data_IF_732514154867
#
_entry.id   IF_732514154867
#
_cell.length_a   1.000
_cell.length_b   1.000
_cell.length_c   1.000
_cell.angle_alpha   90.00
_cell.angle_beta   90.00
_cell.angle_gamma   90.00
#
_symmetry.space_group_name_H-M   'P 1'
#
loop_
_entity.id
_entity.type
_entity.pdbx_description
1 polymer ?
#
# COMPACT_ATOMS: atom_id res chain seq x y z
N UNK A 1 -13.51 38.45 7.35
CA UNK A 1 -14.57 37.03 7.25
C UNK A 1 -13.53 35.76 6.95
N UNK A 2 -13.82 34.91 8.06
CA UNK A 2 -13.31 33.77 8.49
C UNK A 2 -13.37 32.61 6.94
N UNK A 3 -12.29 32.52 6.05
CA UNK A 3 -12.95 31.34 5.33
C UNK A 3 -12.81 29.56 5.71
N UNK A 4 -14.00 29.37 5.71
CA UNK A 4 -13.89 28.17 5.96
C UNK A 4 -13.20 26.54 5.38
N UNK A 5 -12.12 26.64 5.61
CA UNK A 5 -11.03 25.28 5.05
C UNK A 5 -11.59 24.18 5.70
N UNK A 6 -11.24 23.10 4.35
CA UNK A 6 -11.27 21.64 4.82
C UNK A 6 -10.03 20.63 5.01
N UNK A 7 -9.88 19.79 6.00
CA UNK A 7 -8.83 19.34 6.21
C UNK A 7 -9.58 17.53 6.25
N UNK A 8 -8.18 17.03 5.34
CA UNK A 8 -8.31 15.87 4.33
C UNK A 8 -7.77 14.98 5.59
N UNK A 9 -8.55 14.22 6.21
CA UNK A 9 -8.62 12.67 7.03
C UNK A 9 -8.25 12.06 6.08
N UNK A 10 -7.97 11.27 4.91
CA UNK A 10 -7.55 10.37 3.90
C UNK A 10 -6.82 10.72 2.59
N UNK A 11 -6.09 10.36 2.16
CA UNK A 11 -5.56 10.91 0.94
C UNK A 11 -6.70 10.71 -0.83
N UNK A 12 -6.81 11.81 -1.59
CA UNK A 12 -7.66 11.73 -2.68
C UNK A 12 -6.91 11.07 -3.61
N UNK A 13 -7.67 10.97 -4.49
CA UNK A 13 -7.22 10.45 -5.87
C UNK A 13 -6.67 12.03 -6.45
N UNK A 14 -5.19 11.77 -7.39
CA UNK A 14 -4.49 12.79 -8.03
C UNK A 14 -3.78 14.10 -6.99
N UNK A 15 -3.65 13.40 -5.75
CA UNK A 15 -2.56 14.45 -5.24
C UNK A 15 -1.06 13.27 -5.14
N UNK A 16 -0.04 14.08 -4.94
CA UNK A 16 1.07 13.48 -5.18
C UNK A 16 1.36 12.75 -4.48
N UNK A 17 1.09 13.27 -3.24
CA UNK A 17 1.56 12.05 -1.97
C UNK A 17 0.45 10.90 -1.84
N UNK A 18 -0.38 10.67 -2.88
CA UNK A 18 -1.56 9.80 -2.69
C UNK A 18 -0.50 7.88 -3.07
N UNK A 19 -0.47 8.00 -3.44
CA UNK A 19 0.34 6.43 -4.07
C UNK A 19 1.34 6.49 -3.09
N UNK A 20 1.81 7.39 -2.39
CA UNK A 20 2.90 6.92 -1.20
C UNK A 20 2.24 6.52 0.13
N UNK A 21 0.94 7.15 0.40
CA UNK A 21 0.27 7.37 1.41
C UNK A 21 -0.84 5.65 1.38
N UNK A 22 -0.84 5.38 0.37
CA UNK A 22 -1.89 4.24 0.29
C UNK A 22 -0.97 2.68 0.23
N UNK A 23 0.70 3.07 -0.93
CA UNK A 23 1.07 1.94 -0.88
C UNK A 23 1.97 2.02 0.60
N UNK A 24 2.32 3.00 1.83
CA UNK A 24 2.58 2.36 2.99
C UNK A 24 1.68 2.06 3.77
N UNK A 25 -0.15 2.05 3.80
CA UNK A 25 -0.97 1.33 4.02
C UNK A 25 -1.17 -0.24 3.84
N UNK A 26 -0.97 -0.21 2.24
CA UNK A 26 -1.03 -1.64 1.92
C UNK A 26 -0.05 -2.62 2.63
N UNK A 27 1.67 -1.76 2.63
CA UNK A 27 2.03 -2.35 3.11
C UNK A 27 2.48 -3.12 4.34
N UNK A 28 1.75 -2.26 5.57
CA UNK A 28 0.91 -2.21 7.12
C UNK A 28 0.14 -3.59 7.13
N UNK A 29 -0.68 -3.98 6.07
CA UNK A 29 -1.56 -4.36 6.33
C UNK A 29 -1.54 -5.97 5.44
N UNK A 30 -0.44 -6.21 4.67
CA UNK A 30 0.37 -7.46 4.34
C UNK A 30 1.04 -7.46 5.28
N UNK A 31 1.81 -6.93 5.53
CA UNK A 31 2.70 -7.66 6.97
C UNK A 31 2.18 -8.05 8.08
N UNK A 32 1.38 -7.78 8.15
CA UNK A 32 -0.33 -8.07 9.50
C UNK A 32 -0.79 -9.64 8.66
N UNK A 33 -1.43 -10.03 7.22
CA UNK A 33 -1.32 -10.63 6.77
C UNK A 33 0.22 -11.84 6.61
N UNK A 34 1.28 -11.56 6.99
CA UNK A 34 2.59 -12.43 6.79
C UNK A 34 3.39 -12.81 5.67
N UNK A 35 2.59 -11.49 4.45
CA UNK A 35 3.44 -11.02 3.66
C UNK A 35 4.61 -10.67 3.86
N UNK A 36 5.67 -10.94 3.04
CA UNK A 36 7.38 -10.47 3.29
C UNK A 36 7.22 -9.42 1.86
N UNK A 37 7.97 -8.70 1.81
CA UNK A 37 8.38 -7.68 0.50
C UNK A 37 9.70 -8.15 0.09
N UNK A 38 9.66 -8.12 -0.96
CA UNK A 38 10.86 -8.58 -1.36
C UNK A 38 11.80 -7.45 -1.36
N UNK A 39 13.49 -8.05 -1.48
CA UNK A 39 14.10 -7.10 -0.88
C UNK A 39 14.82 -6.45 -2.49
N UNK A 40 14.37 -7.25 -4.03
CA UNK A 40 14.65 -6.59 -5.19
C UNK A 40 13.36 -6.16 -5.92
N UNK A 41 12.53 -5.79 -5.15
CA UNK A 41 11.49 -5.05 -5.69
C UNK A 41 10.13 -4.62 -4.80
N UNK A 42 10.26 -3.49 -4.67
CA UNK A 42 9.30 -3.13 -3.71
C UNK A 42 7.71 -3.24 -3.82
N UNK A 43 7.43 -3.65 -5.41
CA UNK A 43 6.39 -4.27 -5.56
C UNK A 43 5.61 -4.86 -5.45
N UNK A 44 6.45 -6.27 -5.25
CA UNK A 44 6.76 -7.41 -4.81
C UNK A 44 6.77 -8.34 -3.12
N UNK A 45 5.59 -9.10 -3.17
CA UNK A 45 4.85 -9.30 -1.32
C UNK A 45 4.95 -10.99 -2.01
N UNK A 46 5.62 -11.69 -1.08
CA UNK A 46 5.98 -13.31 -0.81
C UNK A 46 4.97 -13.59 0.19
N UNK A 47 4.03 -14.23 0.63
CA UNK A 47 3.92 -15.14 1.92
C UNK A 47 4.12 -16.94 1.02
N UNK A 48 4.67 -17.28 2.37
CA UNK A 48 5.40 -18.72 1.97
C UNK A 48 4.19 -19.60 3.01
N UNK A 49 3.28 -20.14 2.95
CA UNK A 49 3.28 -21.11 3.86
C UNK A 49 3.90 -22.55 3.56
N UNK A 50 3.08 -24.03 4.15
CA UNK A 50 3.69 -24.81 4.73
C UNK A 50 3.98 -25.86 2.96
N UNK A 51 3.21 -25.43 2.01
CA UNK A 51 3.19 -26.74 0.87
C UNK A 51 2.94 -25.72 0.05
N UNK A 52 2.63 -24.27 -0.17
CA UNK A 52 2.29 -23.20 -1.23
C UNK A 52 2.59 -22.20 -0.76
N UNK A 53 2.76 -21.10 -1.59
CA UNK A 53 3.61 -19.88 -2.59
C UNK A 53 2.46 -18.93 -3.03
N UNK A 54 2.65 -18.12 -2.34
CA UNK A 54 1.35 -16.41 -2.80
C UNK A 54 1.95 -15.45 -2.91
N UNK A 55 2.42 -14.98 -4.40
CA UNK A 55 3.08 -14.01 -4.86
C UNK A 55 2.00 -12.44 -5.16
N UNK A 56 2.04 -11.73 -4.84
CA UNK A 56 1.64 -10.74 -4.59
C UNK A 56 2.35 -9.69 -5.81
N UNK A 57 1.76 -8.99 -6.56
CA UNK A 57 2.68 -7.71 -7.23
C UNK A 57 1.50 -6.61 -7.28
N UNK A 58 2.20 -5.31 -6.84
CA UNK A 58 1.39 -4.52 -6.93
C UNK A 58 1.44 -3.30 -7.85
N UNK A 59 0.88 -3.00 -8.48
CA UNK A 59 1.28 -2.06 -10.33
C UNK A 59 0.29 -0.42 -9.69
N UNK A 60 1.12 0.60 -9.53
CA UNK A 60 0.46 1.83 -8.84
C UNK A 60 -0.65 1.30 -7.34
N UNK A 61 -1.94 1.41 -8.14
CA UNK A 61 -3.16 0.84 -7.20
C UNK A 61 -4.25 -0.30 -7.53
N UNK A 62 -3.06 -1.07 -8.63
CA UNK A 62 -3.43 -2.25 -8.81
C UNK A 62 -2.66 -3.34 -8.20
N UNK A 63 -3.15 -4.83 -7.86
CA UNK A 63 -2.86 -5.81 -7.47
C UNK A 63 -3.45 -7.21 -8.03
#
# INVERSE_FOLDING_TARGET
ECSKVCKLKKTIYGLKQSPRAWFHKLTEVLSKCEFRGSQLDLSLFIKRGTFDIVILIVYMDDI
#
